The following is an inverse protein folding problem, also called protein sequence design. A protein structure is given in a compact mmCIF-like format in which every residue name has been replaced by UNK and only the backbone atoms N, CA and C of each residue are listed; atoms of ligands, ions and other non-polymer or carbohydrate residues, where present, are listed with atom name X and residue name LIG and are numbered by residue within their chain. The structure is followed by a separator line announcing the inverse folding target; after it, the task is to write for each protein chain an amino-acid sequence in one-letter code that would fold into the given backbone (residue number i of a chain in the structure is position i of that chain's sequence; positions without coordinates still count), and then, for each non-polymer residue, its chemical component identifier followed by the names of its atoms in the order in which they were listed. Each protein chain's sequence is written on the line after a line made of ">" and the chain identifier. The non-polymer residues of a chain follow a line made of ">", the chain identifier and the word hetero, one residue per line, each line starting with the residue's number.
data_IF_688809294308
#
_entry.id   IF_688809294308
#
_cell.length_a   1.000
_cell.length_b   1.000
_cell.length_c   1.000
_cell.angle_alpha   90.00
_cell.angle_beta   90.00
_cell.angle_gamma   90.00
#
_symmetry.space_group_name_H-M   'P 1'
#
loop_
_entity.id
_entity.type
_entity.pdbx_description
1 polymer ?
#
# COMPACT_ATOMS: atom_id res chain seq x y z
N UNK A 1 -5.37 3.62 6.87
CA UNK A 1 -6.39 5.42 7.35
C UNK A 1 -5.33 5.84 8.52
N UNK A 2 -4.65 6.99 7.67
CA UNK A 2 -3.92 7.82 8.92
C UNK A 2 -4.35 9.50 8.62
N UNK A 3 -3.77 10.40 9.39
CA UNK A 3 -3.78 11.72 9.16
C UNK A 3 -2.00 12.25 8.90
N UNK A 4 -2.24 13.68 7.96
CA UNK A 4 -1.26 14.06 7.12
C UNK A 4 -0.75 15.48 8.48
N UNK A 5 0.46 15.88 8.53
CA UNK A 5 0.85 17.26 9.31
C UNK A 5 0.33 18.24 8.72
N UNK A 6 -0.16 18.43 7.61
CA UNK A 6 -1.14 19.82 7.05
C UNK A 6 -2.65 19.30 6.87
N UNK A 7 -3.41 18.40 8.25
CA UNK A 7 -4.51 17.84 8.55
C UNK A 7 -5.41 17.25 7.09
N UNK A 8 -4.85 16.37 6.41
CA UNK A 8 -5.30 15.85 5.61
C UNK A 8 -5.83 14.21 6.24
N UNK A 9 -6.49 13.54 5.36
CA UNK A 9 -6.85 12.27 5.74
C UNK A 9 -6.26 11.29 4.39
N UNK A 10 -5.20 10.24 4.42
CA UNK A 10 -5.26 9.43 3.64
C UNK A 10 -5.49 7.83 3.90
N UNK A 11 -6.26 7.68 2.84
CA UNK A 11 -6.96 6.41 3.20
C UNK A 11 -6.62 5.38 1.77
N UNK A 12 -6.65 4.38 2.09
CA UNK A 12 -6.08 3.14 0.73
C UNK A 12 -6.67 1.64 1.20
N UNK A 13 -6.91 1.07 0.08
CA UNK A 13 -7.51 -0.12 -0.48
C UNK A 13 -8.05 -0.37 -1.33
N UNK A 14 -9.35 -1.46 -1.41
CA UNK A 14 -9.44 -2.07 -2.91
C UNK A 14 -8.61 -2.25 -3.62
N UNK A 15 -7.51 -3.55 -3.25
CA UNK A 15 -6.66 -3.96 -3.87
C UNK A 15 -7.11 -5.26 -4.70
N UNK A 16 -6.74 -5.26 -5.68
CA UNK A 16 -6.79 -6.56 -6.92
C UNK A 16 -5.64 -6.92 -7.43
N UNK A 17 -5.78 -8.10 -7.59
CA UNK A 17 -4.39 -8.61 -8.67
C UNK A 17 -4.42 -7.79 -9.59
N UNK A 18 -2.79 -7.54 -9.88
CA UNK A 18 -2.00 -6.80 -10.65
C UNK A 18 -2.23 -7.41 -12.13
N UNK A 19 -2.34 -6.79 -13.44
CA UNK A 19 -2.38 -7.21 -14.98
C UNK A 19 -1.80 -6.63 -15.70
N UNK A 20 -1.91 -5.23 -15.31
CA UNK A 20 -0.90 -4.48 -16.09
C UNK A 20 -1.21 -2.98 -15.97
N UNK A 21 -0.35 -1.81 -15.69
CA UNK A 21 0.00 -0.93 -15.55
C UNK A 21 -1.46 0.00 -16.24
N UNK A 22 -1.93 -0.23 -17.31
CA UNK A 22 -2.80 0.43 -17.98
C UNK A 22 -4.68 0.32 -17.45
N UNK A 23 -4.81 -1.16 -17.16
CA UNK A 23 -5.95 -1.65 -16.80
C UNK A 23 -5.97 -0.98 -15.31
N UNK A 24 -4.49 -0.92 -14.24
CA UNK A 24 -4.73 -0.54 -12.58
C UNK A 24 -5.20 1.39 -13.03
N UNK A 25 -4.40 1.67 -14.07
CA UNK A 25 -5.17 3.46 -14.20
C UNK A 25 -6.45 3.79 -14.26
N UNK A 26 -7.14 2.79 -15.27
CA UNK A 26 -8.28 2.56 -15.72
C UNK A 26 -9.10 2.49 -14.40
N UNK A 27 -8.60 1.93 -13.56
CA UNK A 27 -9.69 1.42 -12.39
C UNK A 27 -9.68 2.48 -10.87
N UNK A 28 -8.53 3.70 -11.39
CA UNK A 28 -8.80 4.50 -10.50
C UNK A 28 -9.76 5.26 -9.85
N UNK A 29 -10.28 5.80 -11.08
CA UNK A 29 -11.82 6.57 -10.80
C UNK A 29 -12.52 5.94 -9.80
N UNK A 30 -12.81 4.56 -10.17
CA UNK A 30 -13.54 3.65 -9.53
C UNK A 30 -13.19 3.62 -8.13
N UNK A 31 -12.27 3.25 -8.21
CA UNK A 31 -11.49 2.61 -6.53
C UNK A 31 -11.72 4.06 -6.00
N UNK A 32 -11.42 5.12 -5.99
CA UNK A 32 -11.28 6.18 -5.85
C UNK A 32 -12.82 7.09 -4.98
N UNK A 33 -14.09 6.63 -5.51
CA UNK A 33 -15.56 6.44 -5.41
C UNK A 33 -15.94 5.42 -4.36
N UNK A 34 -15.51 4.36 -4.49
CA UNK A 34 -15.47 3.31 -3.48
C UNK A 34 -14.74 3.68 -2.14
N UNK A 35 -13.80 4.29 -2.34
CA UNK A 35 -12.59 4.53 -1.26
C UNK A 35 -13.32 6.01 -0.04
N UNK A 36 -13.97 6.87 -1.08
CA UNK A 36 -14.46 7.88 -0.84
C UNK A 36 -16.11 7.69 0.34
N UNK A 37 -16.93 6.79 -0.71
CA UNK A 37 -18.06 5.77 -0.13
C UNK A 37 -17.94 5.56 1.33
N UNK A 38 -16.72 4.76 1.64
CA UNK A 38 -16.74 4.04 2.43
C UNK A 38 -15.51 5.07 4.31
N UNK A 39 -15.11 5.84 3.55
CA UNK A 39 -15.04 7.16 4.76
C UNK A 39 -15.92 7.94 4.81
N UNK A 40 -16.94 8.40 4.01
CA UNK A 40 -18.19 8.86 4.63
C UNK A 40 -19.22 8.02 5.30
N UNK A 41 -19.34 6.30 5.26
CA UNK A 41 -19.78 5.57 6.07
C UNK A 41 -19.09 5.67 7.14
N UNK A 42 -17.99 5.55 7.04
CA UNK A 42 -16.87 5.40 8.12
C UNK A 42 -17.38 6.52 9.57
N UNK A 43 -16.75 8.03 8.82
CA UNK A 43 -16.95 9.28 9.15
C UNK A 43 -18.16 10.57 8.94
N UNK A 44 -19.15 9.84 8.83
CA UNK A 44 -20.44 10.47 7.85
C UNK A 44 -20.64 12.24 8.54
N UNK A 45 -19.96 12.82 9.77
CA UNK A 45 -19.83 13.82 10.09
C UNK A 45 -18.44 14.95 9.87
N UNK A 46 -17.74 14.01 9.37
CA UNK A 46 -16.56 14.81 8.62
C UNK A 46 -16.72 15.28 6.87
N UNK A 47 -16.46 16.24 6.39
CA UNK A 47 -17.41 16.90 5.51
C UNK A 47 -15.30 16.73 4.56
N UNK A 48 -15.34 16.51 3.39
CA UNK A 48 -14.30 15.95 2.95
C UNK A 48 -13.87 15.95 1.22
N UNK A 49 -13.04 16.72 0.45
CA UNK A 49 -13.09 16.34 -0.60
C UNK A 49 -11.68 15.84 -1.03
N UNK A 50 -11.63 15.31 -2.08
CA UNK A 50 -10.44 14.60 -2.63
C UNK A 50 -9.48 15.42 -3.62
N UNK A 51 -8.32 15.49 -2.86
CA UNK A 51 -7.69 16.10 -3.38
C UNK A 51 -6.77 15.70 -4.69
N UNK A 52 -5.93 14.47 -4.25
CA UNK A 52 -5.41 13.70 -4.89
C UNK A 52 -5.76 12.16 -4.87
N UNK A 53 -5.17 11.45 -5.41
CA UNK A 53 -5.71 10.01 -5.70
C UNK A 53 -4.30 9.81 -7.11
N UNK A 54 -4.17 8.30 -6.17
CA UNK A 54 -2.99 7.81 -6.69
C UNK A 54 -3.68 5.86 -7.36
N UNK A 55 -2.71 5.33 -7.76
CA UNK A 55 -2.68 3.42 -7.75
C UNK A 55 -1.04 3.24 -7.40
N UNK A 56 -0.77 2.12 -6.12
CA UNK A 56 0.25 1.73 -6.33
C UNK A 56 0.35 -0.08 -6.87
N UNK A 57 1.48 -0.74 -7.50
CA UNK A 57 1.28 -1.74 -7.51
C UNK A 57 2.54 -2.06 -6.55
N UNK A 58 2.42 -3.51 -5.66
CA UNK A 58 3.39 -4.18 -4.51
C UNK A 58 3.57 -5.49 -4.86
N UNK A 59 4.67 -6.11 -4.68
CA UNK A 59 4.85 -7.60 -4.99
C UNK A 59 4.69 -8.35 -3.41
N UNK A 60 3.82 -9.69 -3.65
CA UNK A 60 3.64 -10.41 -2.78
C UNK A 60 4.03 -11.65 -2.47
N UNK A 61 4.74 -12.33 -1.36
CA UNK A 61 4.52 -13.33 -1.66
C UNK A 61 3.38 -14.86 -1.45
N UNK A 62 3.52 -15.66 -1.95
CA UNK A 62 2.60 -16.54 -2.43
C UNK A 62 2.20 -16.60 -0.41
N UNK A 63 3.07 -17.19 0.25
CA UNK A 63 2.47 -17.41 1.59
C UNK A 63 2.39 -16.32 2.44
N UNK A 64 2.33 -15.19 1.78
CA UNK A 64 2.13 -13.40 2.76
C UNK A 64 3.22 -13.30 3.26
N UNK A 65 4.66 -14.06 3.82
CA UNK A 65 5.54 -13.59 4.64
C UNK A 65 6.86 -12.78 3.93
N UNK A 66 7.59 -12.07 4.03
CA UNK A 66 9.00 -11.25 3.41
C UNK A 66 10.12 -12.30 3.09
N UNK A 67 10.46 -11.60 2.12
CA UNK A 67 11.76 -12.75 1.93
C UNK A 67 13.03 -11.22 2.95
N UNK A 68 13.60 -11.43 4.31
CA UNK A 68 14.11 -10.56 3.94
C UNK A 68 15.68 -11.43 4.75
N UNK A 69 16.76 -10.78 4.38
CA UNK A 69 18.01 -11.73 4.08
C UNK A 69 18.95 -11.02 3.06
N UNK A 70 19.81 -11.69 2.85
CA UNK A 70 21.51 -11.62 2.24
C UNK A 70 21.12 -12.95 1.33
N UNK A 71 21.42 -13.16 -0.14
CA UNK A 71 21.66 -13.89 -1.20
C UNK A 71 22.97 -14.10 -1.38
N UNK A 72 23.55 -15.36 -2.18
CA UNK A 72 24.71 -16.24 -2.29
C UNK A 72 24.84 -15.30 -3.68
N UNK A 73 23.72 -14.67 -4.38
CA UNK A 73 24.32 -14.18 -5.86
C UNK A 73 24.66 -13.03 -5.62
N UNK A 74 24.60 -12.20 -4.49
CA UNK A 74 24.84 -11.05 -4.04
C UNK A 74 25.24 -10.73 -2.87
N UNK A 75 26.73 -11.23 -2.28
CA UNK A 75 27.02 -11.23 -1.32
C UNK A 75 27.18 -9.53 -0.76
N UNK A 76 26.94 -9.42 0.81
CA UNK A 76 27.33 -8.09 1.42
C UNK A 76 25.72 -7.28 0.86
N UNK A 77 24.90 -7.77 0.20
CA UNK A 77 23.41 -6.96 -0.34
C UNK A 77 22.46 -7.63 0.26
N UNK A 78 21.64 -6.82 1.28
CA UNK A 78 20.36 -7.26 2.46
C UNK A 78 19.11 -6.80 1.45
N UNK A 79 18.22 -7.87 1.90
CA UNK A 79 16.71 -7.38 1.05
C UNK A 79 15.57 -7.65 2.11
N UNK A 80 14.71 -6.72 1.65
CA UNK A 80 13.37 -6.71 2.18
C UNK A 80 12.56 -6.72 0.97
N UNK A 81 12.06 -8.01 0.74
CA UNK A 81 10.85 -8.48 -0.45
C UNK A 81 9.48 -9.08 -0.19
N UNK A 82 8.51 -8.55 -1.02
CA UNK A 82 7.58 -9.40 -1.44
C UNK A 82 6.63 -9.13 0.08
N UNK A 83 6.79 -7.99 0.72
CA UNK A 83 5.86 -8.10 2.29
C UNK A 83 4.36 -7.21 1.72
N UNK A 84 3.96 -7.37 0.51
CA UNK A 84 2.81 -7.14 0.14
C UNK A 84 2.77 -5.27 0.77
N UNK A 85 1.05 -5.41 1.17
CA UNK A 85 0.83 -4.01 1.59
C UNK A 85 1.40 -3.20 3.17
N UNK A 86 2.14 -4.35 3.35
CA UNK A 86 2.87 -4.29 5.01
C UNK A 86 3.88 -4.12 4.63
N UNK A 87 4.94 -2.97 4.50
CA UNK A 87 5.93 -2.09 3.98
C UNK A 87 6.06 -1.69 6.04
N UNK A 88 5.64 -0.96 6.38
CA UNK A 88 5.74 -0.52 7.45
C UNK A 88 5.96 -1.66 8.62
N UNK A 89 5.29 -2.98 8.62
CA UNK A 89 5.62 -3.76 9.94
C UNK A 89 6.86 -4.24 9.13
N UNK A 90 7.17 -4.98 8.05
CA UNK A 90 8.10 -5.59 7.39
C UNK A 90 9.39 -4.51 7.87
N UNK A 91 9.77 -3.41 7.38
CA UNK A 91 10.56 -2.37 7.64
C UNK A 91 11.21 -2.54 9.06
N UNK A 92 10.63 -2.35 9.79
CA UNK A 92 10.93 -2.56 11.71
C UNK A 92 11.23 -4.01 11.42
N UNK A 93 10.95 -5.14 10.97
CA UNK A 93 11.42 -6.45 11.28
C UNK A 93 12.47 -6.53 10.50
N UNK A 94 12.51 -6.27 9.68
CA UNK A 94 14.08 -5.97 8.57
C UNK A 94 15.33 -5.25 9.52
N UNK A 95 14.73 -3.73 9.89
CA UNK A 95 15.86 -4.00 10.61
C UNK A 95 16.55 -4.39 12.06
N UNK A 96 15.41 -5.11 12.73
CA UNK A 96 16.06 -6.01 13.76
C UNK A 96 16.96 -7.34 13.07
N UNK A 97 16.37 -7.88 11.93
CA UNK A 97 17.29 -8.81 11.45
C UNK A 97 18.46 -8.54 10.80
N UNK A 98 18.53 -7.92 9.83
CA UNK A 98 19.99 -7.48 9.30
C UNK A 98 20.63 -6.47 10.47
#
# INVERSE_FOLDING_TARGET
>A
MRTTSDNRILIGGEDEPYKNSELRDKALPKKCKALSKKLAELMPEIPFQVAYSWAGTFGETDDGLAYIGETREFPNAYFALGYGGNGITYSVTAAQII
#
